data_IF_013209926623
#
_entry.id   IF_013209926623
#
_cell.length_a   1.000
_cell.length_b   1.000
_cell.length_c   1.000
_cell.angle_alpha   90.00
_cell.angle_beta   90.00
_cell.angle_gamma   90.00
#
_symmetry.space_group_name_H-M   'P 1'
#
loop_
_entity.id
_entity.type
_entity.pdbx_description
1 polymer ?
#
# COMPACT_ATOMS: atom_id res chain seq x y z
N UNK A 1 -16.91 -6.74 2.97
CA UNK A 1 -17.34 -5.47 3.55
C UNK A 1 -18.28 -4.67 3.19
N UNK A 2 -19.58 -4.26 3.93
CA UNK A 2 -20.36 -3.99 3.56
C UNK A 2 -19.68 -2.32 2.95
N UNK A 3 -20.35 -1.19 1.67
CA UNK A 3 -20.06 -0.43 1.32
C UNK A 3 -20.80 1.17 2.04
N UNK A 4 -21.69 0.75 2.94
CA UNK A 4 -22.04 1.73 4.14
C UNK A 4 -21.23 2.07 5.03
N UNK A 5 -20.00 1.03 5.25
CA UNK A 5 -18.78 1.28 6.30
C UNK A 5 -17.95 2.63 5.57
N UNK A 6 -17.70 2.47 4.40
CA UNK A 6 -16.95 3.48 3.58
C UNK A 6 -17.33 4.67 3.05
N UNK A 7 -18.64 4.90 2.63
CA UNK A 7 -18.94 5.63 2.00
C UNK A 7 -19.27 7.28 2.89
N UNK A 8 -18.62 7.83 2.26
CA UNK A 8 -18.52 9.29 2.64
C UNK A 8 -17.28 9.43 4.11
N UNK A 9 -17.01 8.20 4.07
CA UNK A 9 -15.87 8.74 5.43
C UNK A 9 -14.26 8.28 4.95
N UNK A 10 -13.59 8.86 5.98
CA UNK A 10 -11.98 8.38 6.25
C UNK A 10 -11.59 7.00 6.07
N UNK A 11 -10.77 6.28 5.18
CA UNK A 11 -10.35 5.70 5.76
C UNK A 11 -8.87 5.37 5.93
N UNK A 12 -8.18 4.34 6.99
CA UNK A 12 -6.96 4.37 7.15
C UNK A 12 -6.78 2.46 6.96
N UNK A 13 -5.62 2.28 5.77
CA UNK A 13 -5.44 0.73 5.56
C UNK A 13 -4.48 0.64 6.45
N UNK A 14 -4.43 -0.25 6.82
CA UNK A 14 -3.19 -0.86 7.86
C UNK A 14 -2.85 -2.47 7.20
N UNK A 15 -1.47 -2.75 7.18
CA UNK A 15 -1.09 -4.02 7.08
C UNK A 15 0.42 -3.79 7.03
N UNK A 16 1.07 -3.46 7.93
CA UNK A 16 2.00 -3.38 8.81
C UNK A 16 3.10 -4.41 8.31
N UNK A 17 2.71 -5.85 8.42
CA UNK A 17 4.23 -6.59 7.71
C UNK A 17 3.30 -7.05 6.52
N UNK A 18 3.77 -6.79 5.39
CA UNK A 18 4.66 -5.27 4.98
C UNK A 18 4.15 -4.25 4.48
N UNK A 19 2.94 -4.45 3.87
CA UNK A 19 2.82 -3.69 2.73
C UNK A 19 2.51 -2.43 2.38
N UNK A 20 1.92 -1.65 4.00
CA UNK A 20 1.95 -0.24 4.11
C UNK A 20 3.14 0.17 4.56
N UNK A 21 3.98 -0.28 5.12
CA UNK A 21 5.00 -0.14 5.66
C UNK A 21 6.32 0.38 4.39
N UNK A 22 6.21 -0.62 3.48
CA UNK A 22 6.55 -0.39 2.32
C UNK A 22 6.47 0.45 1.32
N UNK A 23 5.04 1.05 1.19
CA UNK A 23 4.72 2.28 0.67
C UNK A 23 5.06 3.40 1.18
N UNK A 24 4.93 3.47 2.70
CA UNK A 24 5.40 4.21 3.13
C UNK A 24 6.85 4.45 3.42
N UNK A 25 7.86 3.73 3.18
CA UNK A 25 9.28 3.64 2.97
C UNK A 25 9.44 4.53 1.74
N UNK A 26 8.35 3.52 0.91
CA UNK A 26 9.21 4.11 -0.85
C UNK A 26 9.23 5.82 -0.90
N UNK A 27 7.75 6.02 -0.41
CA UNK A 27 7.33 8.09 -0.49
C UNK A 27 8.33 8.18 0.55
N UNK A 28 8.72 8.05 1.74
CA UNK A 28 9.42 9.03 2.51
C UNK A 28 11.06 9.06 1.61
N UNK A 29 11.29 7.85 0.95
CA UNK A 29 12.20 7.78 0.12
C UNK A 29 12.06 8.14 -0.91
N UNK A 30 11.05 9.72 -1.43
CA UNK A 30 11.29 9.81 -2.61
C UNK A 30 10.63 9.50 -3.78
N UNK A 31 10.35 8.31 -4.02
CA UNK A 31 9.51 7.93 -4.90
C UNK A 31 8.40 8.80 -5.11
N UNK A 32 8.09 8.33 -6.59
CA UNK A 32 7.63 9.65 -7.30
C UNK A 32 5.61 8.73 -6.82
N UNK A 33 5.45 7.66 -7.11
CA UNK A 33 4.13 7.23 -6.46
C UNK A 33 4.66 5.50 -6.50
N UNK A 34 3.44 5.22 -5.53
CA UNK A 34 3.36 3.73 -5.51
C UNK A 34 2.09 3.36 -6.53
N UNK A 35 1.84 2.45 -7.04
CA UNK A 35 0.46 1.95 -7.40
C UNK A 35 0.34 0.22 -7.10
N UNK A 36 -0.68 0.32 -6.17
CA UNK A 36 -1.36 -1.21 -6.00
C UNK A 36 -2.18 -1.83 -6.77
N UNK A 37 -1.35 -3.02 -7.19
CA UNK A 37 -2.51 -4.01 -7.72
C UNK A 37 -2.44 -5.48 -7.28
N UNK A 38 -3.79 -6.08 -7.84
CA UNK A 38 -4.34 -6.77 -7.12
C UNK A 38 -3.64 -8.37 -7.63
N UNK A 39 -3.24 -8.25 -8.70
CA UNK A 39 -2.73 -9.65 -9.33
C UNK A 39 -1.22 -9.26 -10.02
N UNK A 40 -0.30 -10.22 -10.19
CA UNK A 40 0.59 -10.50 -11.03
C UNK A 40 0.47 -9.75 -11.89
N UNK A 41 -0.49 -10.16 -12.70
CA UNK A 41 -0.57 -10.00 -14.14
C UNK A 41 -0.78 -8.13 -14.49
N UNK A 42 -2.13 -8.06 -13.84
CA UNK A 42 -1.94 -6.36 -13.67
C UNK A 42 -0.94 -5.83 -13.22
N UNK A 43 0.05 -6.48 -12.54
CA UNK A 43 1.16 -5.58 -12.34
C UNK A 43 2.12 -5.43 -13.60
N UNK A 44 2.31 -6.85 -13.92
CA UNK A 44 3.18 -6.70 -15.82
C UNK A 44 2.13 -5.80 -17.07
N UNK A 45 1.01 -5.93 -16.37
CA UNK A 45 0.17 -5.18 -17.92
C UNK A 45 0.64 -3.58 -17.55
N UNK A 46 0.42 -3.03 -16.13
CA UNK A 46 1.05 -2.08 -15.91
C UNK A 46 2.19 -1.40 -16.14
N UNK A 47 2.83 -2.58 -16.08
CA UNK A 47 4.23 -2.11 -16.23
C UNK A 47 4.62 -1.74 -17.85
N UNK A 48 3.87 -2.71 -19.05
CA UNK A 48 3.74 -2.58 -20.18
C UNK A 48 3.37 -1.18 -20.36
N UNK A 49 2.60 -0.84 -19.92
CA UNK A 49 1.75 0.33 -19.90
C UNK A 49 2.59 1.86 -19.74
N UNK A 50 3.32 1.72 -18.99
CA UNK A 50 4.60 2.74 -18.95
C UNK A 50 5.71 2.45 -19.85
N UNK A 51 5.84 1.44 -20.01
CA UNK A 51 7.35 1.42 -21.42
C UNK A 51 6.77 1.97 -22.37
N UNK A 52 5.71 1.73 -23.00
CA UNK A 52 4.72 2.11 -23.91
C UNK A 52 4.66 3.72 -24.45
N UNK A 53 4.67 4.36 -22.96
CA UNK A 53 4.84 5.73 -22.33
C UNK A 53 6.29 6.49 -22.64
N UNK A 54 7.00 5.41 -22.70
CA UNK A 54 8.39 5.84 -22.30
C UNK A 54 8.78 5.87 -20.79
N UNK A 55 8.56 5.51 -19.70
CA UNK A 55 8.08 5.38 -18.39
C UNK A 55 9.34 4.06 -17.47
N UNK A 56 9.75 3.97 -17.10
CA UNK A 56 10.39 3.13 -16.53
C UNK A 56 9.86 2.61 -15.19
N UNK A 57 9.16 2.00 -15.22
CA UNK A 57 8.29 1.73 -13.49
C UNK A 57 9.44 0.34 -12.60
N UNK A 58 9.45 0.47 -11.58
CA UNK A 58 9.70 -0.63 -10.67
C UNK A 58 8.49 -1.32 -10.16
N UNK A 59 8.94 -2.61 -10.21
CA UNK A 59 8.04 -4.02 -9.68
C UNK A 59 8.61 -3.96 -8.16
N UNK A 60 7.55 -3.80 -7.19
CA UNK A 60 7.87 -4.81 -6.09
C UNK A 60 6.73 -5.20 -5.42
N UNK A 61 6.90 -6.16 -4.56
CA UNK A 61 5.96 -7.31 -4.02
C UNK A 61 6.09 -8.82 -3.57
N UNK A 62 5.09 -9.49 -3.25
CA UNK A 62 5.74 -10.77 -2.66
C UNK A 62 4.27 -11.43 -3.10
N UNK A 63 4.38 -13.43 -3.26
CA UNK A 63 3.51 -13.93 -3.18
C UNK A 63 3.98 -14.69 -1.96
N UNK A 64 3.29 -14.98 -0.62
CA UNK A 64 3.66 -16.03 0.32
C UNK A 64 4.77 -15.75 0.73
N UNK A 65 5.09 -14.19 1.10
CA UNK A 65 6.68 -13.48 1.37
C UNK A 65 7.98 -13.52 0.35
N UNK A 66 7.46 -14.16 -0.38
CA UNK A 66 8.78 -14.95 -1.36
C UNK A 66 8.61 -13.56 -2.68
N UNK A 67 9.73 -12.62 -2.92
CA UNK A 67 10.09 -12.10 -4.75
C UNK A 67 9.37 -12.95 -5.37
N UNK A 68 8.58 -12.19 -6.04
CA UNK A 68 7.93 -12.42 -7.14
C UNK A 68 8.73 -12.52 -8.74
N UNK A 69 9.20 -13.80 -9.58
CA UNK A 69 9.78 -14.05 -10.28
C UNK A 69 9.84 -12.16 -11.95
N UNK A 70 10.47 -11.99 -11.90
CA UNK A 70 10.63 -10.86 -12.46
C UNK A 70 10.18 -9.53 -12.34
N UNK A 71 10.25 -9.39 -10.59
CA UNK A 71 9.94 -8.05 -9.52
C UNK A 71 11.20 -7.78 -9.29
N UNK A 72 11.72 -6.81 -9.11
CA UNK A 72 12.90 -5.37 -9.14
C UNK A 72 13.22 -5.97 -7.42
N UNK A 73 11.86 -5.60 -6.63
CA UNK A 73 12.19 -5.41 -5.18
C UNK A 73 10.78 -7.01 -4.59
N UNK A 74 11.43 -7.38 -3.30
CA UNK A 74 10.19 -8.07 -2.55
C UNK A 74 9.02 -6.98 -1.97
N UNK A 75 8.96 -7.21 -1.05
CA UNK A 75 7.75 -6.41 0.08
C UNK A 75 8.65 -6.62 1.85
N UNK A 76 9.92 -6.04 1.08
CA UNK A 76 10.73 -6.01 2.42
C UNK A 76 11.02 -4.17 2.26
N UNK A 77 10.79 -2.81 3.55
CA UNK A 77 10.85 -1.92 3.00
C UNK A 77 12.76 -1.94 2.83
N UNK A 78 13.23 -2.30 3.87
CA UNK A 78 14.55 -2.19 3.70
C UNK A 78 15.60 -2.29 2.01
N UNK A 79 14.73 -2.95 1.22
CA UNK A 79 15.04 -2.49 -0.39
C UNK A 79 14.90 -1.17 -1.18
N UNK A 80 13.22 -0.66 -0.58
CA UNK A 80 13.16 0.52 -1.13
C UNK A 80 13.98 2.02 -0.16
N UNK A 81 15.15 1.77 -0.70
CA UNK A 81 15.81 3.01 -0.37
C UNK A 81 15.90 4.37 -1.19
N UNK A 82 16.36 5.56 -0.77
CA UNK A 82 16.47 6.50 -1.75
C UNK A 82 16.98 6.41 -2.92
N UNK A 83 18.06 5.74 -2.93
CA UNK A 83 19.01 5.31 -4.15
C UNK A 83 18.30 4.56 -5.15
N UNK A 84 17.20 3.57 -4.91
CA UNK A 84 16.77 2.91 -5.30
C UNK A 84 15.69 3.19 -6.34
N UNK A 85 14.56 4.20 -5.35
CA UNK A 85 13.62 4.73 -5.86
C UNK A 85 13.01 6.17 -5.90
N UNK A 86 13.99 6.44 -5.76
CA UNK A 86 14.12 8.34 -5.91
C UNK A 86 13.59 8.77 -7.28
N UNK A 87 12.36 9.55 -7.38
CA UNK A 87 11.68 9.73 -9.17
C UNK A 87 11.29 9.04 -9.43
N UNK A 88 11.17 7.14 -8.96
CA UNK A 88 10.76 6.36 -9.83
C UNK A 88 8.96 5.94 -9.52
N UNK A 89 8.69 5.33 -10.33
CA UNK A 89 7.08 5.00 -10.00
C UNK A 89 7.23 3.37 -9.81
N UNK A 90 6.80 3.03 -8.48
CA UNK A 90 6.54 2.23 -8.07
C UNK A 90 5.31 0.52 -8.03
N UNK A 91 5.50 -0.26 -9.05
CA UNK A 91 4.07 -1.05 -8.83
C UNK A 91 4.05 -2.11 -7.97
N UNK A 92 3.40 -2.17 -6.89
CA UNK A 92 3.19 -2.97 -5.96
C UNK A 92 1.85 -3.74 -6.30
N UNK A 93 2.62 -5.15 -5.92
CA UNK A 93 1.75 -6.28 -5.65
C UNK A 93 1.62 -7.26 -4.27
N UNK A 94 1.37 -7.28 -3.27
CA UNK A 94 0.90 -8.26 -2.30
C UNK A 94 0.00 -9.06 -2.02
N UNK A 95 -0.17 -9.91 -1.19
CA UNK A 95 -0.93 -10.44 -1.15
C UNK A 95 -2.35 -10.23 -0.27
N UNK A 96 -1.99 -9.25 0.82
CA UNK A 96 -3.11 -8.63 1.76
C UNK A 96 -3.33 -7.18 1.66
N UNK A 97 -2.53 -6.02 1.36
CA UNK A 97 -2.43 -4.76 1.64
C UNK A 97 -3.12 -4.32 0.23
N UNK A 98 -2.47 -4.57 -1.10
CA UNK A 98 -3.02 -4.46 -2.00
C UNK A 98 -4.63 -4.72 -2.61
N UNK A 99 -5.18 -5.84 -1.67
CA UNK A 99 -6.57 -5.91 -1.65
C UNK A 99 -7.05 -4.97 -1.30
N UNK A 100 -6.72 -4.75 0.68
CA UNK A 100 -7.11 -4.10 1.39
C UNK A 100 -7.38 -2.52 0.66
N UNK A 101 -6.28 -1.65 0.14
CA UNK A 101 -6.60 -1.03 -0.48
C UNK A 101 -7.86 -0.40 -1.67
N UNK A 102 -8.06 -1.53 -2.69
CA UNK A 102 -8.90 -1.85 -3.53
C UNK A 102 -10.25 -1.75 -2.88
N UNK A 103 -10.51 -2.72 -1.72
CA UNK A 103 -11.52 -2.55 -0.82
C UNK A 103 -12.21 -1.30 -0.38
N UNK A 104 -11.24 -0.25 -0.46
CA UNK A 104 -11.39 0.42 0.32
C UNK A 104 -11.89 2.09 -0.89
N UNK A 105 -11.77 2.02 -1.86
CA UNK A 105 -12.33 2.43 -3.17
C UNK A 105 -13.19 3.56 -3.07
N UNK A 106 -14.45 3.26 -2.23
CA UNK A 106 -15.05 4.18 -2.25
C UNK A 106 -15.49 5.07 -0.80
N UNK A 107 -14.50 4.87 -0.02
CA UNK A 107 -13.78 6.14 1.05
C UNK A 107 -14.21 7.64 0.13
N UNK A 108 -14.40 8.50 0.96
CA UNK A 108 -14.06 9.86 0.47
C UNK A 108 -12.66 9.91 -0.19
N UNK A 109 -11.70 9.65 1.04
CA UNK A 109 -10.28 9.66 1.51
C UNK A 109 -9.67 8.22 1.82
N UNK A 110 -8.73 7.98 1.29
CA UNK A 110 -7.71 6.24 2.01
C UNK A 110 -6.53 7.31 2.36
N UNK A 111 -5.70 6.95 3.35
CA UNK A 111 -4.67 7.20 3.87
C UNK A 111 -4.08 5.45 4.43
N UNK A 112 -2.71 5.40 4.32
CA UNK A 112 -1.65 4.38 4.40
C UNK A 112 -1.25 4.65 5.77
N UNK A 113 -1.83 4.09 6.56
CA UNK A 113 -0.59 3.79 7.94
C UNK A 113 -0.39 2.58 8.47
N UNK A 114 1.01 2.94 9.10
CA UNK A 114 1.61 1.80 9.92
C UNK A 114 2.50 2.37 10.92
N UNK A 115 2.84 1.59 12.17
CA UNK A 115 3.39 1.94 13.16
C UNK A 115 4.20 3.22 12.72
N UNK A 116 4.95 3.34 11.66
CA UNK A 116 6.41 4.06 11.45
C UNK A 116 6.09 5.76 10.90
N UNK A 117 4.44 6.01 10.54
CA UNK A 117 3.79 7.33 10.41
C UNK A 117 2.58 7.71 10.89
N UNK A 118 2.21 6.44 12.18
CA UNK A 118 1.28 6.45 13.34
C UNK A 118 0.87 7.99 14.08
N UNK A 119 2.08 9.25 14.12
CA UNK A 119 1.93 9.82 14.36
C UNK A 119 1.63 11.00 13.43
N UNK A 120 1.99 10.90 12.78
CA UNK A 120 1.46 11.66 11.16
C UNK A 120 0.15 11.35 10.89
N UNK A 121 -0.41 10.08 10.52
CA UNK A 121 -1.60 9.64 10.45
C UNK A 121 -2.55 10.57 11.12
N UNK A 122 -2.41 10.16 12.33
CA UNK A 122 -3.82 10.95 13.48
C UNK A 122 -3.45 12.60 13.40
N UNK A 123 -2.09 12.39 13.55
CA UNK A 123 -2.29 14.62 13.15
C UNK A 123 -3.10 14.65 12.25
N UNK A 124 -2.92 14.32 10.95
CA UNK A 124 -3.87 14.65 9.93
C UNK A 124 -5.52 13.91 9.57
N UNK A 125 -5.56 13.79 10.71
CA UNK A 125 -7.02 13.13 10.63
C UNK A 125 -7.87 14.26 12.13
N UNK A 126 -6.76 14.50 13.18
CA UNK A 126 -6.88 15.43 14.08
C UNK A 126 -7.98 16.64 13.93
N UNK A 127 -7.76 17.38 12.77
CA UNK A 127 -8.78 17.97 11.87
C UNK A 127 -9.59 17.83 11.26
N UNK A 128 -10.07 16.43 11.03
CA UNK A 128 -11.52 15.88 10.09
C UNK A 128 -12.41 16.02 11.04
N UNK A 129 -13.77 16.30 10.63
CA UNK A 129 -14.95 16.48 11.13
C UNK A 129 -15.39 14.59 10.27
N UNK A 130 -14.96 14.17 9.58
CA UNK A 130 -15.66 13.25 8.85
C UNK A 130 -15.14 11.81 9.61
N UNK A 131 -16.21 11.08 9.86
CA UNK A 131 -15.72 9.47 10.30
C UNK A 131 -14.63 8.85 10.08
N UNK A 132 -14.28 8.11 10.68
CA UNK A 132 -12.66 7.57 10.26
C UNK A 132 -13.17 6.10 10.61
N UNK A 133 -12.31 5.28 9.74
CA UNK A 133 -12.27 3.72 9.57
C UNK A 133 -11.37 3.41 9.43
N UNK A 134 -10.83 2.17 10.39
CA UNK A 134 -9.25 2.29 10.32
C UNK A 134 -9.41 0.39 10.10
N UNK A 135 -9.06 0.13 8.80
CA UNK A 135 -8.90 -0.97 7.73
C UNK A 135 -7.80 -2.38 8.36
N UNK A 136 -7.85 -2.78 8.84
CA UNK A 136 -6.80 -4.09 8.94
C UNK A 136 -6.93 -4.99 8.06
N UNK A 137 -5.59 -5.07 7.17
CA UNK A 137 -5.54 -5.66 5.95
C UNK A 137 -5.82 -7.57 6.26
N UNK A 138 -5.10 -7.83 7.59
CA UNK A 138 -5.22 -9.14 8.45
C UNK A 138 -4.04 -9.77 7.28
N UNK A 139 -4.46 -11.24 7.76
CA UNK A 139 -3.57 -12.47 6.68
C UNK A 139 -3.82 -13.27 6.31
N UNK A 140 -4.61 -13.66 5.41
CA UNK A 140 -5.11 -14.50 4.37
C UNK A 140 -6.50 -14.32 4.51
N UNK A 141 -6.79 -13.25 5.48
CA UNK A 141 -8.69 -13.08 5.27
C UNK A 141 -9.12 -12.85 6.76
N UNK A 142 -7.99 -13.63 8.03
CA UNK A 142 -7.74 -13.67 9.28
C UNK A 142 -7.50 -12.73 9.76
N UNK A 143 -7.74 -12.47 10.90
CA UNK A 143 -7.40 -11.64 11.53
C UNK A 143 -6.05 -11.13 12.31
N UNK A 144 -5.24 -10.56 12.19
CA UNK A 144 -4.12 -10.12 12.48
C UNK A 144 -3.25 -9.10 13.10
N UNK A 145 -2.47 -9.60 14.33
CA UNK A 145 -2.42 -9.04 15.98
C UNK A 145 -1.51 -7.87 15.50
N UNK A 146 -1.10 -7.63 14.73
CA UNK A 146 0.10 -6.88 14.39
C UNK A 146 -0.13 -5.46 13.39
N UNK A 147 -1.76 -5.76 12.99
CA UNK A 147 -2.19 -4.64 12.67
C UNK A 147 -3.08 -4.10 13.27
N UNK A 148 -3.64 -5.05 14.01
CA UNK A 148 -4.70 -4.67 15.25
C UNK A 148 -3.90 -3.51 16.47
N UNK A 149 -2.47 -4.26 17.10
CA UNK A 149 -1.95 -3.15 17.41
C UNK A 149 -1.35 -1.95 17.17
N UNK A 150 -1.10 -1.96 15.56
CA UNK A 150 -0.40 -0.93 15.19
C UNK A 150 -2.77 0.23 14.88
N UNK A 151 -3.27 -0.22 15.06
CA UNK A 151 -4.77 0.07 14.28
C UNK A 151 -5.33 0.95 16.24
#
# INVERSE_FOLDING_TARGET
MKEEYLNNKIVVVIDMLRATSVIITALANKAKRVIPMLTVEEAFEKQKEFLEKGIEPLLGGERKAVKIDGFDFTNSPLEYTEENVKGKNIILSTTNGTRAINLSLKAKKILIGAMINAEAVANSLSKEETDIVLINSGTNGEFSIDDFICS
#
